data_IF_409582085972
#
_entry.id   IF_409582085972
#
_cell.length_a   1.000
_cell.length_b   1.000
_cell.length_c   1.000
_cell.angle_alpha   90.00
_cell.angle_beta   90.00
_cell.angle_gamma   90.00
#
_symmetry.space_group_name_H-M   'P 1'
#
loop_
_entity.id
_entity.type
_entity.pdbx_description
1 polymer ?
#
# COMPACT_ATOMS: atom_id res chain seq x y z
N UNK A 1 35.90 -46.44 -11.48
CA UNK A 1 35.98 -45.73 -10.07
C UNK A 1 34.93 -44.23 -10.09
N UNK A 2 35.36 -43.37 -11.46
CA UNK A 2 34.38 -42.49 -11.79
C UNK A 2 32.61 -42.41 -11.63
N UNK A 3 32.26 -43.34 -12.33
CA UNK A 3 30.58 -43.83 -12.41
C UNK A 3 29.94 -44.28 -10.99
N UNK A 4 30.81 -44.28 -9.97
CA UNK A 4 29.99 -44.77 -8.91
C UNK A 4 30.04 -43.18 -7.85
N UNK A 5 30.85 -42.18 -8.25
CA UNK A 5 30.85 -40.73 -7.67
C UNK A 5 30.15 -40.16 -7.69
N UNK A 6 28.90 -40.25 -9.52
CA UNK A 6 28.10 -39.30 -10.02
C UNK A 6 26.96 -40.00 -9.55
N UNK A 7 26.48 -41.26 -9.72
CA UNK A 7 25.25 -41.80 -8.82
C UNK A 7 25.29 -41.29 -6.99
N UNK A 8 26.68 -41.07 -6.46
CA UNK A 8 26.36 -40.94 -5.09
C UNK A 8 26.05 -39.42 -5.33
N UNK A 9 26.11 -38.18 -5.84
CA UNK A 9 25.76 -36.95 -6.56
C UNK A 9 24.40 -36.34 -6.99
N UNK A 10 24.18 -37.52 -7.66
CA UNK A 10 22.58 -37.58 -7.99
C UNK A 10 21.80 -37.77 -7.14
N UNK A 11 22.04 -38.80 -5.86
CA UNK A 11 21.13 -39.16 -4.92
C UNK A 11 21.34 -38.18 -4.12
N UNK A 12 22.13 -37.47 -3.53
CA UNK A 12 22.28 -36.31 -2.44
C UNK A 12 21.57 -35.05 -2.78
N UNK A 13 21.98 -34.79 -4.52
CA UNK A 13 21.46 -33.33 -4.89
C UNK A 13 20.11 -33.59 -5.86
N UNK A 14 18.72 -34.34 -5.03
CA UNK A 14 17.79 -34.89 -6.27
C UNK A 14 17.85 -33.32 -7.10
N UNK A 15 17.09 -34.04 -8.72
CA UNK A 15 16.87 -33.20 -9.32
C UNK A 15 15.93 -32.40 -8.84
N UNK A 16 15.80 -30.69 -8.72
CA UNK A 16 14.92 -29.86 -8.29
C UNK A 16 14.85 -29.23 -9.72
N UNK A 17 14.41 -29.98 -10.50
CA UNK A 17 13.98 -28.80 -11.96
C UNK A 17 12.64 -28.48 -10.93
N UNK A 18 12.85 -27.01 -10.39
CA UNK A 18 11.78 -26.48 -10.51
C UNK A 18 11.43 -25.72 -11.12
N UNK A 19 10.69 -26.52 -12.17
CA UNK A 19 9.77 -25.14 -13.16
C UNK A 19 8.95 -24.11 -12.62
N UNK A 20 9.54 -22.69 -12.23
CA UNK A 20 8.82 -22.05 -12.17
C UNK A 20 7.65 -21.52 -13.02
N UNK A 21 6.55 -22.19 -12.64
CA UNK A 21 5.30 -21.87 -13.57
C UNK A 21 4.99 -20.77 -13.78
N UNK A 22 4.73 -19.96 -15.15
CA UNK A 22 4.82 -18.69 -15.22
C UNK A 22 3.39 -18.33 -14.39
N UNK A 23 3.63 -17.16 -13.78
CA UNK A 23 2.64 -16.78 -13.13
C UNK A 23 1.19 -16.39 -14.25
N UNK A 24 0.02 -17.05 -13.89
CA UNK A 24 -0.91 -16.59 -14.31
C UNK A 24 -1.06 -15.53 -15.09
N UNK A 25 -1.78 -15.05 -16.28
CA UNK A 25 -1.67 -13.89 -16.93
C UNK A 25 -2.97 -13.05 -15.46
N UNK A 26 -2.98 -11.75 -15.62
CA UNK A 26 -3.38 -10.95 -14.48
C UNK A 26 -4.53 -11.15 -14.94
N UNK A 27 -5.63 -11.34 -13.81
CA UNK A 27 -6.81 -11.39 -13.83
C UNK A 27 -7.65 -10.36 -14.25
N UNK A 28 -8.94 -10.35 -15.18
CA UNK A 28 -9.40 -9.15 -15.53
C UNK A 28 -9.75 -8.21 -14.32
N UNK A 29 -10.31 -7.50 -14.37
CA UNK A 29 -9.65 -6.45 -12.84
C UNK A 29 -11.28 -6.72 -12.56
N UNK A 30 -11.54 -7.28 -11.17
CA UNK A 30 -12.93 -7.44 -10.58
C UNK A 30 -13.40 -6.69 -9.73
N UNK A 31 -14.35 -5.87 -10.00
CA UNK A 31 -15.07 -5.05 -9.35
C UNK A 31 -14.85 -5.30 -7.96
N UNK A 32 -14.41 -4.35 -7.04
CA UNK A 32 -14.53 -4.65 -5.97
C UNK A 32 -15.15 -4.11 -5.25
N UNK A 33 -16.42 -4.31 -4.94
CA UNK A 33 -17.69 -4.06 -4.11
C UNK A 33 -17.14 -3.58 -2.19
N UNK A 34 -16.50 -2.83 -1.82
CA UNK A 34 -16.51 -2.08 -0.47
C UNK A 34 -17.84 -2.30 0.16
N UNK A 35 -18.30 -2.80 1.12
CA UNK A 35 -18.87 -2.48 2.00
C UNK A 35 -18.62 -1.30 2.49
N UNK A 36 -19.60 -0.14 2.02
CA UNK A 36 -19.40 1.38 2.78
C UNK A 36 -19.28 0.92 4.52
N UNK A 37 -17.99 1.30 4.81
CA UNK A 37 -18.63 1.37 6.36
C UNK A 37 -19.43 2.05 6.91
N UNK A 38 -20.11 1.85 7.81
CA UNK A 38 -20.89 2.42 8.22
C UNK A 38 -21.02 3.60 8.88
N UNK A 39 -20.57 4.83 8.52
CA UNK A 39 -20.08 5.86 8.90
C UNK A 39 -21.86 6.92 8.81
N UNK A 40 -22.35 6.87 10.12
CA UNK A 40 -23.51 7.77 9.86
C UNK A 40 -24.00 9.10 8.80
N UNK A 41 -22.79 9.82 8.50
CA UNK A 41 -22.62 10.56 7.74
C UNK A 41 -22.48 10.45 6.35
N UNK A 42 -23.06 10.77 5.41
CA UNK A 42 -23.32 10.62 3.85
C UNK A 42 -22.41 11.15 2.91
N UNK A 43 -21.05 10.50 2.57
CA UNK A 43 -19.86 11.06 1.92
C UNK A 43 -20.65 11.63 0.83
N UNK A 44 -21.76 11.93 0.41
CA UNK A 44 -21.88 12.35 -0.86
C UNK A 44 -22.54 13.82 -0.92
N UNK A 45 -23.02 13.96 0.23
CA UNK A 45 -23.55 15.62 0.39
C UNK A 45 -21.80 16.34 0.72
N UNK A 46 -21.46 16.68 -0.18
CA UNK A 46 -19.87 18.01 -0.09
C UNK A 46 -21.13 19.03 0.33
N UNK A 47 -20.21 19.35 1.37
CA UNK A 47 -20.69 20.82 2.11
C UNK A 47 -20.57 21.90 1.09
N UNK A 48 -21.87 22.47 0.68
CA UNK A 48 -21.67 23.72 -0.35
C UNK A 48 -21.06 24.49 0.09
N UNK A 49 -19.65 25.02 0.04
CA UNK A 49 -18.58 25.99 0.08
C UNK A 49 -17.31 25.50 -0.28
N UNK A 50 -17.03 24.41 0.13
CA UNK A 50 -15.62 24.09 0.36
C UNK A 50 -14.89 24.20 -1.29
N UNK A 51 -14.14 25.43 -1.52
CA UNK A 51 -13.36 25.87 -2.58
C UNK A 51 -12.71 24.29 -2.71
N UNK A 52 -12.90 23.68 -4.53
CA UNK A 52 -11.81 22.60 -4.54
C UNK A 52 -10.46 23.20 -4.55
N UNK A 53 -9.92 22.10 -3.79
CA UNK A 53 -8.28 22.44 -3.59
C UNK A 53 -7.56 22.48 -5.11
N UNK A 54 -7.69 23.09 -5.37
CA UNK A 54 -7.11 23.22 -6.76
C UNK A 54 -5.50 22.94 -6.90
N UNK A 55 -5.45 21.55 -7.55
CA UNK A 55 -4.10 21.69 -7.19
C UNK A 55 -3.37 20.34 -7.35
N UNK A 56 -3.84 20.25 -5.81
CA UNK A 56 -3.63 19.07 -5.02
C UNK A 56 -3.81 17.52 -5.56
N UNK A 57 -2.57 16.84 -5.34
CA UNK A 57 -2.87 15.56 -5.67
C UNK A 57 -3.47 14.55 -4.73
N UNK A 58 -5.00 14.24 -5.16
CA UNK A 58 -5.64 13.83 -4.22
C UNK A 58 -5.88 12.34 -4.79
N UNK A 59 -5.68 11.35 -3.84
CA UNK A 59 -5.80 9.83 -3.69
C UNK A 59 -7.95 10.04 -3.92
N UNK A 60 -8.00 9.21 -4.97
CA UNK A 60 -9.33 8.93 -4.91
C UNK A 60 -9.64 8.07 -3.62
N UNK A 61 -11.02 8.56 -3.16
CA UNK A 61 -11.81 7.83 -1.91
C UNK A 61 -11.98 6.28 -2.35
N UNK A 62 -12.25 6.10 -3.41
CA UNK A 62 -12.61 4.71 -3.70
C UNK A 62 -11.37 4.17 -5.25
N UNK A 63 -10.12 3.41 -5.00
CA UNK A 63 -9.81 2.63 -5.83
C UNK A 63 -10.59 1.31 -6.53
N UNK A 64 -10.90 0.91 -7.23
CA UNK A 64 -11.46 -0.49 -8.11
C UNK A 64 -10.46 -0.56 -9.43
N UNK A 65 -9.65 -0.04 -10.08
CA UNK A 65 -8.47 0.18 -11.09
C UNK A 65 -7.54 0.71 -10.82
N UNK A 66 -6.69 0.17 -11.19
CA UNK A 66 -4.98 1.04 -10.99
C UNK A 66 -4.29 1.08 -12.37
N UNK A 67 -3.51 2.07 -12.68
CA UNK A 67 -2.82 1.77 -13.77
C UNK A 67 -1.30 1.14 -13.28
N UNK A 68 -0.72 0.19 -14.84
CA UNK A 68 0.43 -0.63 -14.09
C UNK A 68 1.59 0.16 -13.96
N UNK A 69 1.37 1.45 -13.54
CA UNK A 69 2.37 2.29 -13.00
C UNK A 69 1.87 2.93 -11.12
N UNK A 70 0.75 2.99 -11.46
CA UNK A 70 0.48 3.12 -9.79
C UNK A 70 0.54 2.10 -8.48
N UNK A 71 0.50 2.64 -7.41
CA UNK A 71 1.02 1.34 -6.34
C UNK A 71 0.16 2.16 -5.51
N UNK A 72 -0.58 0.48 -4.89
CA UNK A 72 -1.77 0.77 -3.41
C UNK A 72 -0.87 0.93 -1.93
N UNK A 73 -0.58 2.43 -1.29
CA UNK A 73 -0.24 2.59 -0.43
C UNK A 73 -1.07 2.10 0.93
N UNK A 74 -0.81 1.55 2.14
CA UNK A 74 -1.84 1.07 2.68
C UNK A 74 -1.25 0.72 3.98
N UNK A 75 -1.82 0.90 4.92
CA UNK A 75 -1.69 1.26 6.26
C UNK A 75 -1.63 -0.83 7.26
N UNK A 76 -0.25 -1.10 7.49
CA UNK A 76 -0.38 -2.77 7.84
C UNK A 76 -0.32 -2.86 9.13
N UNK A 77 0.24 -3.83 9.99
CA UNK A 77 0.03 -4.03 11.55
C UNK A 77 1.71 -4.61 11.19
N UNK A 78 1.99 -4.61 12.55
CA UNK A 78 3.94 -4.70 12.44
C UNK A 78 4.19 -6.30 12.53
N UNK A 79 2.78 -6.80 12.36
CA UNK A 79 3.14 -8.68 12.39
C UNK A 79 3.20 -8.61 10.55
N UNK A 80 2.65 -7.92 9.77
CA UNK A 80 2.43 -8.07 8.06
C UNK A 80 0.98 -8.96 8.20
N UNK A 81 0.22 -9.01 9.27
CA UNK A 81 -1.17 -9.83 9.03
C UNK A 81 -1.90 -8.87 8.38
N UNK A 82 -2.33 -9.08 6.99
CA UNK A 82 -3.25 -8.25 6.13
C UNK A 82 -4.63 -8.81 6.15
N UNK A 83 -5.61 -9.10 7.00
CA UNK A 83 -6.83 -9.66 7.42
C UNK A 83 -7.91 -8.63 7.44
N UNK A 84 -7.64 -7.46 6.69
CA UNK A 84 -9.19 -6.27 7.30
C UNK A 84 -8.44 -5.00 6.08
N UNK A 85 -9.68 -4.81 6.15
CA UNK A 85 -9.71 -3.03 5.11
C UNK A 85 -8.74 -2.91 3.98
N UNK A 86 -7.92 -2.02 4.04
CA UNK A 86 -7.25 -1.66 2.96
C UNK A 86 -6.07 -2.79 2.64
N UNK A 87 -5.68 -3.31 4.24
CA UNK A 87 -4.54 -4.43 3.41
C UNK A 87 -5.04 -5.71 3.00
N UNK A 88 -6.16 -6.35 3.52
CA UNK A 88 -6.52 -7.27 3.18
C UNK A 88 -7.46 -7.11 1.27
N UNK A 89 -7.36 -5.94 1.00
CA UNK A 89 -7.62 -5.41 -0.49
C UNK A 89 -6.13 -5.51 -0.98
N UNK A 90 -5.12 -5.02 -0.73
CA UNK A 90 -3.95 -4.95 -1.13
C UNK A 90 -3.23 -6.55 -1.41
N UNK A 91 -3.76 -7.70 -0.51
CA UNK A 91 -3.45 -8.58 -0.84
C UNK A 91 -4.45 -9.54 -1.93
N UNK A 92 -5.34 -9.35 -1.82
CA UNK A 92 -6.10 -9.58 -3.15
C UNK A 92 -6.46 -9.42 -4.72
N UNK A 93 -5.41 -7.90 -4.65
CA UNK A 93 -6.17 -7.29 -6.46
C UNK A 93 -4.24 -6.53 -6.44
N UNK A 94 -3.58 -6.51 -5.19
CA UNK A 94 -2.09 -5.36 -5.83
C UNK A 94 -1.06 -5.97 -5.38
N UNK A 95 -1.55 -7.82 -4.66
CA UNK A 95 -0.36 -8.51 -4.35
C UNK A 95 1.09 -8.37 -3.47
N UNK A 96 0.00 -7.64 -2.26
CA UNK A 96 0.40 -7.66 -0.94
C UNK A 96 1.03 -8.71 -0.34
N UNK A 97 2.23 -8.71 0.25
CA UNK A 97 2.55 -10.44 1.04
C UNK A 97 2.12 -10.62 2.18
N UNK A 98 1.62 -11.58 2.61
CA UNK A 98 1.48 -11.97 4.46
C UNK A 98 2.43 -12.15 4.76
N UNK A 99 2.50 -11.37 6.12
CA UNK A 99 4.10 -11.78 6.98
C UNK A 99 5.28 -10.16 6.19
N UNK A 100 4.77 -9.94 5.41
CA UNK A 100 5.78 -8.39 5.07
C UNK A 100 4.72 -7.04 5.41
N UNK A 101 5.54 -6.70 6.93
CA UNK A 101 4.70 -5.48 7.48
C UNK A 101 4.91 -4.17 6.44
N UNK A 102 6.18 -4.30 6.16
CA UNK A 102 6.29 -2.57 5.42
C UNK A 102 7.50 -3.00 3.75
N UNK A 103 6.97 -1.70 2.88
CA UNK A 103 7.77 -1.45 2.20
C UNK A 103 7.33 -2.24 0.78
N UNK A 104 7.94 -2.00 -0.46
CA UNK A 104 7.10 -2.26 -1.74
C UNK A 104 6.71 -3.82 -1.70
N UNK A 105 5.48 -4.55 -2.13
CA UNK A 105 5.42 -5.48 -2.22
C UNK A 105 4.09 -5.79 -3.39
N UNK A 106 4.30 -6.23 -4.65
CA UNK A 106 3.73 -6.52 -5.86
C UNK A 106 3.71 -4.57 -6.33
N UNK A 107 2.01 -4.60 -6.28
CA UNK A 107 1.71 -3.48 -6.62
C UNK A 107 1.27 -2.55 -5.68
N UNK A 108 1.86 -2.70 -5.07
CA UNK A 108 1.49 -2.32 -3.25
C UNK A 108 2.20 -1.99 -2.42
N UNK A 109 2.19 -0.75 -1.41
CA UNK A 109 3.41 -0.58 -0.61
C UNK A 109 2.92 -0.48 0.69
N UNK A 110 3.31 -1.42 1.92
CA UNK A 110 2.92 -1.38 3.16
C UNK A 110 3.65 -0.28 4.10
N UNK A 111 2.61 0.25 4.75
CA UNK A 111 3.31 0.86 6.06
C UNK A 111 2.88 0.64 8.06
N UNK A 112 3.04 -0.23 8.53
CA UNK A 112 3.18 -0.69 9.36
C UNK A 112 2.39 0.83 10.40
N UNK A 113 1.59 0.41 10.64
CA UNK A 113 0.04 1.30 11.48
C UNK A 113 -0.13 0.88 12.77
N UNK A 114 -1.03 0.01 12.46
CA UNK A 114 -1.03 -1.17 13.48
C UNK A 114 -0.02 -1.54 14.71
N UNK A 115 -0.02 -1.41 16.13
CA UNK A 115 0.81 -1.72 16.88
C UNK A 115 2.07 -1.05 16.55
N UNK A 116 2.37 0.00 15.72
CA UNK A 116 3.31 0.42 15.61
C UNK A 116 2.91 2.37 16.52
N UNK A 117 4.25 2.78 17.16
CA UNK A 117 3.92 3.87 17.95
C UNK A 117 4.24 5.22 16.56
N UNK A 118 3.70 6.26 16.69
CA UNK A 118 3.50 7.78 15.80
C UNK A 118 5.60 7.68 15.34
N UNK A 119 6.26 7.49 16.12
CA UNK A 119 7.40 7.62 15.96
C UNK A 119 7.90 6.48 14.58
N UNK A 120 7.61 5.59 14.86
CA UNK A 120 7.70 3.59 13.93
C UNK A 120 6.89 4.47 12.62
N UNK A 121 5.61 5.07 12.63
CA UNK A 121 5.45 5.09 11.53
C UNK A 121 5.57 6.65 10.91
N UNK A 122 6.21 7.81 11.35
CA UNK A 122 6.74 8.24 10.58
C UNK A 122 8.28 8.18 10.16
N UNK A 123 8.92 7.41 10.49
CA UNK A 123 9.83 6.35 10.12
C UNK A 123 9.70 5.86 8.70
N UNK A 124 8.64 5.06 8.96
CA UNK A 124 7.68 4.50 7.41
C UNK A 124 6.99 5.06 6.77
N UNK A 125 6.86 6.08 6.97
CA UNK A 125 6.28 7.40 6.09
C UNK A 125 7.77 7.86 4.94
N UNK A 126 8.44 8.39 6.16
CA UNK A 126 9.74 8.93 5.33
C UNK A 126 10.78 8.05 4.55
N UNK A 127 10.30 6.48 4.72
CA UNK A 127 10.76 5.52 3.96
C UNK A 127 9.98 5.19 2.81
N UNK A 128 8.80 5.38 2.65
CA UNK A 128 7.81 5.76 1.41
C UNK A 128 8.47 6.96 0.58
N UNK A 129 8.44 8.19 1.47
CA UNK A 129 8.74 9.23 0.55
C UNK A 129 10.27 9.12 -0.16
N UNK A 130 11.44 8.55 0.26
CA UNK A 130 12.50 8.62 -0.19
C UNK A 130 12.41 7.00 -1.31
N UNK A 131 11.76 6.67 -1.22
CA UNK A 131 11.56 5.33 -2.37
C UNK A 131 10.82 5.97 -3.38
N UNK A 132 9.84 6.61 -3.03
CA UNK A 132 8.78 7.52 -4.28
C UNK A 132 9.62 8.27 -4.95
N UNK A 133 11.10 9.27 -4.15
CA UNK A 133 11.66 10.07 -4.76
C UNK A 133 13.27 9.33 -5.85
N UNK A 134 12.89 7.84 -5.09
CA UNK A 134 13.85 7.16 -6.60
C UNK A 134 13.01 6.19 -7.32
N UNK A 135 11.79 6.57 -7.60
CA UNK A 135 10.96 5.76 -8.41
C UNK A 135 10.07 6.83 -8.98
N UNK A 136 10.24 7.64 -9.86
CA UNK A 136 9.66 8.82 -10.38
C UNK A 136 8.25 8.28 -11.69
N UNK A 137 8.72 7.15 -11.93
CA UNK A 137 7.99 6.79 -12.66
C UNK A 137 6.79 6.14 -12.40
N UNK A 138 6.78 5.74 -10.76
CA UNK A 138 5.56 5.06 -10.36
C UNK A 138 4.91 6.35 -9.95
N UNK A 139 3.28 5.92 -9.05
CA UNK A 139 2.29 7.20 -9.14
C UNK A 139 2.20 6.25 -7.42
N UNK A 140 2.36 6.65 -6.54
CA UNK A 140 1.94 6.44 -5.18
C UNK A 140 0.32 7.17 -4.28
N UNK A 141 -0.47 5.85 -4.60
CA UNK A 141 -1.78 6.33 -4.13
C UNK A 141 -1.91 6.29 -2.48
N UNK A 142 -1.85 6.81 -1.70
CA UNK A 142 -1.48 6.73 -0.24
C UNK A 142 -3.32 6.88 0.13
N UNK A 143 -3.99 6.00 1.37
CA UNK A 143 -4.89 5.43 1.63
C UNK A 143 -5.07 5.86 2.68
N UNK A 144 -6.13 6.21 4.06
CA UNK A 144 -6.08 7.15 5.41
C UNK A 144 -5.45 6.20 5.94
N UNK A 145 -3.78 5.94 5.76
CA UNK A 145 -3.27 4.76 6.58
C UNK A 145 -3.33 5.03 8.49
N UNK A 146 -3.61 4.36 9.35
CA UNK A 146 -3.96 4.46 10.55
C UNK A 146 -4.70 5.10 11.34
N UNK A 147 -5.84 5.48 9.98
CA UNK A 147 -7.14 6.03 10.66
C UNK A 147 -8.41 4.88 10.65
N UNK A 148 -8.30 3.55 10.67
CA UNK A 148 -9.19 2.66 10.34
C UNK A 148 -8.73 2.02 11.69
N UNK A 149 -8.49 0.54 11.51
CA UNK A 149 -8.40 -0.21 13.62
C UNK A 149 -7.18 0.13 14.08
N UNK A 150 -6.01 0.66 13.71
CA UNK A 150 -4.92 1.63 14.70
C UNK A 150 -5.38 2.34 15.50
N UNK A 151 -6.70 3.27 15.06
CA UNK A 151 -6.96 4.17 16.13
C UNK A 151 -6.72 5.68 16.04
N UNK A 152 -5.71 6.34 14.99
CA UNK A 152 -4.87 7.02 14.65
C UNK A 152 -5.71 8.25 13.94
N UNK A 153 -5.85 9.24 14.67
CA UNK A 153 -6.71 10.35 14.26
C UNK A 153 -6.09 11.25 12.52
N UNK A 154 -6.82 11.33 11.60
CA UNK A 154 -5.86 12.12 10.99
C UNK A 154 -5.07 13.44 10.89
N UNK A 155 -5.14 14.01 12.05
CA UNK A 155 -4.79 15.15 12.95
C UNK A 155 -3.35 14.69 13.17
N UNK A 156 -3.02 13.56 13.49
CA UNK A 156 -1.79 12.93 13.79
C UNK A 156 -0.81 12.36 12.92
N UNK A 157 -1.88 11.72 12.02
CA UNK A 157 -1.34 10.83 10.63
C UNK A 157 -0.71 12.29 9.75
N UNK A 158 -1.42 13.22 9.26
CA UNK A 158 -1.17 13.98 7.95
C UNK A 158 0.01 14.42 8.16
N UNK A 159 0.47 14.70 9.44
CA UNK A 159 1.78 15.72 9.51
C UNK A 159 2.89 15.31 8.84
N UNK A 160 2.61 13.82 9.22
CA UNK A 160 4.09 13.43 9.19
C UNK A 160 3.91 13.15 7.55
N UNK A 161 3.53 13.02 6.20
CA UNK A 161 3.40 13.33 5.20
C UNK A 161 3.62 15.13 4.59
N UNK A 162 4.07 15.83 4.84
CA UNK A 162 4.45 17.57 4.90
C UNK A 162 5.27 17.29 3.81
N UNK A 163 6.77 16.67 4.21
CA UNK A 163 7.79 16.63 3.28
C UNK A 163 7.35 15.64 1.50
N UNK A 164 6.73 15.07 1.64
CA UNK A 164 5.55 14.38 0.61
C UNK A 164 4.97 15.72 -0.16
N UNK A 165 4.65 17.23 -0.20
CA UNK A 165 4.01 17.69 -1.06
C UNK A 165 4.92 18.28 -1.72
N UNK A 166 6.32 18.01 -1.83
CA UNK A 166 7.50 18.27 -2.48
C UNK A 166 7.83 17.50 -3.34
N UNK A 167 7.09 16.14 -3.25
CA UNK A 167 7.48 14.51 -4.41
C UNK A 167 6.14 14.63 -5.27
N UNK A 168 6.24 15.33 -6.74
CA UNK A 168 4.88 14.98 -7.39
C UNK A 168 4.33 13.59 -8.13
N UNK A 169 4.87 12.90 -7.10
CA UNK A 169 4.44 11.10 -7.93
C UNK A 169 3.84 10.95 -6.49
N UNK A 170 3.51 11.37 -5.38
CA UNK A 170 2.64 10.90 -4.28
C UNK A 170 0.72 11.71 -3.94
N UNK A 171 -0.03 10.74 -3.83
CA UNK A 171 -0.58 11.12 -3.75
C UNK A 171 -1.42 11.02 -2.38
N UNK A 172 -2.49 12.15 -1.89
CA UNK A 172 -2.73 12.03 -0.46
C UNK A 172 -4.29 11.93 -0.67
N UNK A 173 -5.12 11.56 0.52
CA UNK A 173 -6.24 11.14 1.03
C UNK A 173 -6.53 12.84 1.04
N UNK A 174 -7.77 13.17 0.57
CA UNK A 174 -8.61 14.82 0.79
C UNK A 174 -8.44 15.03 2.32
N UNK A 175 -8.57 14.08 3.43
CA UNK A 175 -8.75 14.47 4.56
C UNK A 175 -7.23 14.92 5.17
N UNK A 176 -6.45 14.43 4.63
CA UNK A 176 -4.74 14.84 4.89
C UNK A 176 -4.43 15.94 4.60
N UNK A 177 -5.18 16.55 3.04
CA UNK A 177 -4.65 17.55 3.06
C UNK A 177 -5.33 19.00 3.71
N UNK A 178 -5.84 18.88 4.40
CA UNK A 178 -6.75 20.08 5.50
C UNK A 178 -5.81 19.65 6.72
N UNK A 179 -4.68 18.81 7.20
CA UNK A 179 -4.18 18.75 8.14
C UNK A 179 -2.54 19.49 7.90
N UNK A 180 -2.33 19.40 6.55
CA UNK A 180 -1.18 20.06 6.03
C UNK A 180 -0.96 21.08 5.30
N UNK A 181 -2.25 21.80 4.77
CA UNK A 181 -2.25 22.66 4.65
C UNK A 181 -2.56 23.90 5.65
N UNK A 182 -2.12 24.65 5.87
CA UNK A 182 -2.52 25.73 7.07
C UNK A 182 -2.55 26.65 6.05
#
# INVERSE_FOLDING_TARGET
MKEKLHRLIDAIFGDESNEVQPVSKPHKPVKVFWRKPICKNNPLEQPKGERPILGHRVTPGWIDEMDENEVFVFGSNTRGIHDGGASFTAVQYFGAIVGQSEGPQGQSYAIPTDGANLADIQASVNNLIVYAKAHPHLTFLVTEIGCGTAGYHPMEIAPMFTDAVSVPNIYLPKQFWKYIIK
#
